data_IF_275940503120
#
_entry.id   IF_275940503120
#
_cell.length_a   1.000
_cell.length_b   1.000
_cell.length_c   1.000
_cell.angle_alpha   90.00
_cell.angle_beta   90.00
_cell.angle_gamma   90.00
#
_symmetry.space_group_name_H-M   'P 1'
#
loop_
_entity.id
_entity.type
_entity.pdbx_description
1 polymer ?
#
# COMPACT_ATOMS: atom_id res chain seq x y z
N UNK A 1 -1.51 8.84 20.14
CA UNK A 1 -1.24 9.90 19.88
C UNK A 1 -1.37 10.43 18.74
N UNK A 2 -2.66 11.51 18.28
CA UNK A 2 -3.64 11.91 17.21
C UNK A 2 -2.35 12.63 16.45
N UNK A 3 -1.89 12.70 15.41
CA UNK A 3 -0.97 14.23 14.64
C UNK A 3 -1.95 14.55 14.91
N UNK A 4 -2.80 15.92 15.61
CA UNK A 4 -3.44 17.30 15.69
C UNK A 4 -2.68 17.95 14.10
N UNK A 5 -2.55 18.20 13.48
CA UNK A 5 -2.71 18.98 12.27
C UNK A 5 -3.71 19.73 12.19
N UNK A 6 -3.00 21.38 12.70
CA UNK A 6 -4.03 22.39 12.61
C UNK A 6 -3.79 23.36 11.32
N UNK A 7 -4.81 23.31 10.35
CA UNK A 7 -4.94 24.00 9.75
C UNK A 7 -6.67 24.91 9.55
N UNK A 8 -6.66 26.11 9.90
CA UNK A 8 -8.26 27.01 9.47
C UNK A 8 -9.13 26.03 10.58
N UNK A 9 -9.20 25.82 11.64
CA UNK A 9 -10.55 26.00 12.92
C UNK A 9 -10.98 24.55 13.16
N UNK A 10 -10.50 23.67 12.39
CA UNK A 10 -11.24 22.26 12.37
C UNK A 10 -9.94 21.11 12.43
N UNK A 11 -10.40 20.81 13.66
CA UNK A 11 -9.57 19.26 14.39
C UNK A 11 -10.17 18.28 13.33
N UNK A 12 -9.27 17.78 12.55
CA UNK A 12 -9.80 16.74 11.28
C UNK A 12 -7.98 15.59 12.18
N UNK A 13 -8.75 14.50 11.70
CA UNK A 13 -8.11 13.29 12.10
C UNK A 13 -7.60 12.65 10.96
N UNK A 14 -6.57 12.38 10.29
CA UNK A 14 -5.82 12.33 8.72
C UNK A 14 -5.57 10.74 8.74
N UNK A 15 -5.80 10.16 7.93
CA UNK A 15 -5.12 8.49 8.28
C UNK A 15 -4.21 8.71 6.89
N UNK A 16 -3.19 8.21 6.65
CA UNK A 16 -2.19 8.00 5.46
C UNK A 16 -2.35 6.70 5.38
N UNK A 17 -2.67 6.41 4.09
CA UNK A 17 -2.08 5.39 3.58
C UNK A 17 -1.69 4.74 1.64
N UNK A 18 -1.19 3.72 2.03
CA UNK A 18 -0.75 3.26 0.39
C UNK A 18 -0.77 1.77 0.05
N UNK A 19 -1.47 1.44 -1.11
CA UNK A 19 -1.33 0.25 -1.46
C UNK A 19 -0.45 0.22 -2.83
N UNK A 20 0.06 -0.98 -2.76
CA UNK A 20 0.65 -1.48 -4.27
C UNK A 20 -0.12 -1.72 -4.99
N UNK A 21 0.53 -1.59 -6.56
CA UNK A 21 -0.51 -2.24 -7.69
C UNK A 21 0.27 -3.75 -7.58
N UNK A 22 -0.84 -4.45 -8.02
CA UNK A 22 -0.80 -5.99 -7.67
C UNK A 22 0.06 -6.25 -9.07
N UNK A 23 1.38 -6.35 -8.97
CA UNK A 23 1.75 -7.14 -10.18
C UNK A 23 1.26 -8.54 -10.92
N UNK A 24 0.68 -8.11 -11.69
CA UNK A 24 0.10 -9.27 -12.42
C UNK A 24 1.12 -10.05 -13.00
N UNK A 25 1.53 -11.46 -12.60
CA UNK A 25 2.00 -12.54 -13.23
C UNK A 25 1.66 -13.35 -14.26
N UNK A 26 1.28 -11.70 -15.40
CA UNK A 26 0.92 -11.98 -16.70
C UNK A 26 1.91 -11.86 -17.19
N UNK A 27 3.30 -11.99 -17.49
CA UNK A 27 4.79 -11.70 -18.37
C UNK A 27 5.15 -12.76 -18.12
N UNK A 28 5.09 -14.39 -17.97
CA UNK A 28 5.75 -15.19 -17.88
C UNK A 28 4.99 -16.08 -19.18
N UNK A 29 3.80 -16.09 -19.57
CA UNK A 29 3.45 -17.06 -20.33
C UNK A 29 2.65 -16.81 -21.91
N UNK A 30 2.82 -15.66 -22.35
CA UNK A 30 2.78 -15.12 -23.40
C UNK A 30 3.66 -15.49 -25.05
N UNK A 31 4.84 -16.36 -24.70
CA UNK A 31 5.49 -16.64 -25.81
C UNK A 31 5.77 -18.30 -25.38
N UNK A 32 4.99 -19.11 -25.57
CA UNK A 32 5.18 -20.26 -25.57
C UNK A 32 3.86 -20.87 -26.94
N UNK A 33 4.41 -20.80 -27.80
CA UNK A 33 3.68 -21.64 -28.28
C UNK A 33 3.71 -23.57 -28.24
N UNK A 34 3.18 -23.90 -28.57
CA UNK A 34 2.51 -26.13 -28.73
C UNK A 34 3.54 -26.88 -28.10
N UNK A 35 2.70 -27.30 -26.58
CA UNK A 35 3.19 -28.78 -26.16
C UNK A 35 2.18 -28.80 -24.85
N UNK A 36 1.30 -29.73 -24.45
CA UNK A 36 -0.20 -30.03 -23.75
C UNK A 36 1.28 -30.00 -22.03
N UNK A 37 2.59 -30.98 -22.17
CA UNK A 37 3.06 -30.85 -21.11
C UNK A 37 4.30 -29.66 -20.62
N UNK A 38 3.88 -28.13 -21.23
CA UNK A 38 4.92 -27.48 -20.55
C UNK A 38 3.51 -26.77 -19.67
N UNK A 39 2.01 -26.97 -19.86
CA UNK A 39 1.08 -26.08 -19.01
C UNK A 39 1.23 -26.36 -17.79
N UNK A 40 1.58 -27.73 -17.32
CA UNK A 40 1.26 -28.49 -16.08
C UNK A 40 2.73 -27.63 -15.24
N UNK A 41 3.79 -27.58 -16.06
CA UNK A 41 5.30 -27.34 -15.65
C UNK A 41 4.60 -25.57 -15.25
N UNK A 42 4.02 -24.80 -16.40
CA UNK A 42 3.46 -23.81 -15.68
C UNK A 42 2.89 -23.44 -14.38
N UNK A 43 1.93 -24.45 -14.47
CA UNK A 43 1.40 -24.25 -13.16
C UNK A 43 1.55 -24.33 -12.22
N UNK A 44 2.51 -25.16 -11.93
CA UNK A 44 3.84 -25.44 -10.64
C UNK A 44 4.70 -24.56 -10.33
N UNK A 45 5.20 -23.69 -11.58
CA UNK A 45 6.27 -22.72 -11.19
C UNK A 45 5.52 -20.87 -11.07
N UNK A 46 4.01 -21.27 -11.48
CA UNK A 46 3.26 -20.34 -11.20
C UNK A 46 2.37 -20.50 -9.23
N UNK A 47 3.04 -21.07 -8.67
CA UNK A 47 3.13 -21.02 -7.16
C UNK A 47 4.01 -19.88 -6.95
N UNK A 48 3.89 -18.85 -7.05
CA UNK A 48 4.82 -17.89 -6.09
C UNK A 48 5.48 -18.86 -5.00
N UNK A 49 6.76 -18.77 -4.37
CA UNK A 49 7.05 -19.37 -2.96
C UNK A 49 6.47 -18.08 -2.26
N UNK A 50 6.11 -19.41 -1.28
CA UNK A 50 5.46 -18.76 -0.02
C UNK A 50 6.15 -17.12 0.33
N UNK A 51 6.10 -16.43 -0.08
CA UNK A 51 6.94 -15.22 -0.10
C UNK A 51 6.25 -14.70 1.44
N UNK A 52 6.90 -14.24 2.09
CA UNK A 52 5.81 -13.42 3.33
C UNK A 52 5.49 -12.02 2.83
N UNK A 53 4.36 -11.38 3.17
CA UNK A 53 3.22 -10.67 2.27
C UNK A 53 4.33 -9.17 2.22
N UNK A 54 4.84 -8.89 1.15
CA UNK A 54 5.75 -7.65 1.15
C UNK A 54 4.87 -6.12 1.35
N UNK A 55 3.72 -6.01 1.33
CA UNK A 55 2.56 -5.29 2.27
C UNK A 55 1.32 -5.70 2.55
N UNK A 56 0.24 -4.77 2.61
CA UNK A 56 -0.88 -5.37 2.97
C UNK A 56 -1.47 -5.98 1.47
N UNK A 57 -1.44 -6.10 0.34
CA UNK A 57 -1.80 -5.83 -0.19
C UNK A 57 -2.14 -7.63 -1.00
N UNK A 58 -0.60 -8.08 0.09
CA UNK A 58 -0.10 -9.71 -0.39
C UNK A 58 -0.70 -10.16 0.68
N UNK A 59 -1.42 -9.62 1.97
CA UNK A 59 -1.90 -10.44 3.23
C UNK A 59 -3.02 -10.98 2.22
N UNK A 60 -3.26 -12.70 2.92
CA UNK A 60 -4.29 -13.45 2.42
C UNK A 60 -5.11 -14.08 4.16
N UNK A 61 -5.61 -13.72 4.25
CA UNK A 61 -6.26 -13.23 5.66
C UNK A 61 -7.82 -13.46 6.20
N UNK A 62 -8.52 -13.84 7.09
CA UNK A 62 -9.86 -14.31 7.53
C UNK A 62 -10.35 -13.20 8.45
N UNK A 63 -9.33 -12.66 8.97
CA UNK A 63 -9.61 -12.02 10.48
C UNK A 63 -9.79 -10.38 10.02
N UNK A 64 -9.96 -9.85 8.77
CA UNK A 64 -10.12 -8.55 8.37
C UNK A 64 -8.85 -7.61 8.72
N UNK A 65 -9.56 -6.15 9.42
CA UNK A 65 -8.28 -5.19 9.16
C UNK A 65 -7.46 -5.85 10.92
N UNK A 66 -6.17 -5.33 10.75
CA UNK A 66 -5.66 -5.55 12.06
C UNK A 66 -3.73 -5.19 11.89
N UNK A 67 -2.64 -5.43 12.70
CA UNK A 67 -1.28 -5.12 12.73
C UNK A 67 -0.97 -6.54 11.93
N UNK A 68 -0.32 -6.79 11.16
CA UNK A 68 0.27 -7.46 11.03
C UNK A 68 1.62 -7.07 10.25
N UNK A 69 2.81 -8.26 10.00
CA UNK A 69 4.15 -8.11 9.52
C UNK A 69 4.45 -8.07 8.35
N UNK A 70 4.78 -7.37 7.49
CA UNK A 70 5.20 -7.12 6.32
C UNK A 70 6.96 -7.06 6.17
N UNK A 71 7.02 -7.75 4.90
CA UNK A 71 8.62 -7.81 4.48
C UNK A 71 8.67 -7.13 2.90
N UNK A 72 8.71 -5.80 3.49
CA UNK A 72 9.26 -5.24 1.73
C UNK A 72 10.57 -5.40 1.67
N UNK A 73 10.84 -5.60 0.42
CA UNK A 73 12.31 -5.55 -0.49
C UNK A 73 13.71 -5.08 0.43
N UNK A 74 14.16 -6.44 0.92
CA UNK A 74 15.52 -5.91 1.54
C UNK A 74 15.03 -5.28 2.72
N UNK A 75 14.42 -6.24 3.14
CA UNK A 75 13.81 -5.38 4.66
C UNK A 75 13.70 -7.03 6.38
N UNK A 76 14.07 -6.34 6.89
CA UNK A 76 14.07 -7.69 8.05
C UNK A 76 12.45 -7.40 8.65
N UNK A 77 11.63 -6.48 8.08
CA UNK A 77 10.23 -7.22 7.97
C UNK A 77 9.75 -6.15 9.50
N UNK A 78 8.85 -5.34 9.37
CA UNK A 78 7.88 -4.76 10.44
C UNK A 78 6.39 -4.82 10.33
N UNK A 79 6.17 -4.41 11.75
CA UNK A 79 4.85 -4.25 12.04
C UNK A 79 3.91 -2.66 11.55
N UNK A 80 2.63 -3.23 10.10
CA UNK A 80 1.63 -2.25 10.15
C UNK A 80 -0.02 -2.50 10.11
N UNK A 81 -0.47 -1.26 10.49
CA UNK A 81 -1.54 -1.70 10.67
C UNK A 81 -2.05 -2.12 9.27
N UNK A 82 -2.85 -3.53 8.55
CA UNK A 82 -3.37 -3.47 7.57
C UNK A 82 -4.92 -2.91 7.39
N UNK A 83 -5.43 -2.14 6.85
CA UNK A 83 -6.89 -1.91 6.36
C UNK A 83 -7.06 -2.83 5.29
N UNK A 84 -8.05 -4.03 5.55
CA UNK A 84 -8.05 -4.94 4.37
C UNK A 84 -9.78 -4.94 3.69
N UNK A 85 -10.07 -3.77 4.19
CA UNK A 85 -11.70 -3.68 4.03
C UNK A 85 -12.34 -2.33 3.17
N UNK A 86 -11.64 -1.25 3.52
CA UNK A 86 -11.65 -0.09 2.70
C UNK A 86 -11.49 -0.51 1.19
N UNK A 87 -12.11 0.15 0.58
CA UNK A 87 -11.76 0.29 -0.73
C UNK A 87 -10.98 -0.97 -1.93
N UNK A 88 -11.41 -2.56 -1.16
CA UNK A 88 -11.49 -3.43 -1.63
C UNK A 88 -10.10 -3.96 -0.94
N UNK A 89 -9.50 -3.49 -0.03
CA UNK A 89 -8.40 -3.44 1.24
C UNK A 89 -6.84 -3.44 0.59
N UNK A 90 -5.89 -3.78 1.20
CA UNK A 90 -4.91 -3.75 0.93
C UNK A 90 -4.11 -2.75 1.34
N UNK A 91 -4.82 -2.10 2.17
CA UNK A 91 -4.05 -0.93 2.19
C UNK A 91 -3.02 -0.69 3.54
N UNK A 92 -1.81 -0.51 3.25
CA UNK A 92 -0.59 -0.42 4.28
C UNK A 92 -0.82 0.62 5.05
N UNK A 93 -1.39 1.05 6.26
CA UNK A 93 -1.42 2.72 7.07
C UNK A 93 -0.16 2.98 7.80
N UNK A 94 0.57 4.11 7.64
CA UNK A 94 1.76 4.54 7.92
C UNK A 94 1.47 5.52 9.06
N UNK A 95 0.56 6.36 9.27
CA UNK A 95 0.68 7.13 10.45
C UNK A 95 0.67 6.77 12.01
N UNK A 96 1.68 8.29 12.15
CA UNK A 96 1.92 8.21 13.86
C UNK A 96 3.23 8.36 14.29
N UNK A 97 4.23 8.66 13.35
CA UNK A 97 5.54 8.39 14.31
C UNK A 97 6.79 9.55 13.10
N UNK A 98 7.09 9.98 13.03
CA UNK A 98 8.17 11.25 13.01
C UNK A 98 9.31 10.59 12.06
N UNK A 99 9.57 9.27 12.26
CA UNK A 99 10.47 8.66 11.96
C UNK A 99 10.28 7.27 10.81
N UNK A 100 9.06 7.32 10.24
CA UNK A 100 8.62 6.26 9.39
C UNK A 100 8.88 6.43 8.05
N UNK A 101 9.36 7.43 7.41
CA UNK A 101 9.74 7.86 6.20
C UNK A 101 11.00 7.19 5.83
N UNK A 102 12.28 6.36 6.37
CA UNK A 102 12.73 5.07 6.12
C UNK A 102 11.67 3.70 5.58
N UNK A 103 10.81 3.45 5.75
CA UNK A 103 9.94 2.61 5.69
C UNK A 103 9.25 2.14 4.66
N UNK A 104 8.42 3.94 4.54
CA UNK A 104 7.89 4.34 3.31
C UNK A 104 8.90 4.60 2.12
N UNK A 105 9.76 4.56 2.10
CA UNK A 105 11.00 4.49 0.71
C UNK A 105 10.97 2.90 0.90
N UNK A 106 11.29 2.17 2.06
CA UNK A 106 11.57 0.67 1.48
C UNK A 106 10.09 0.18 1.23
N UNK A 107 8.83 0.54 1.52
CA UNK A 107 8.18 0.31 0.52
C UNK A 107 7.88 0.64 -0.98
N UNK A 108 8.00 1.94 -1.03
CA UNK A 108 7.47 2.91 -2.33
C UNK A 108 8.37 2.87 -3.40
N UNK A 109 9.73 2.24 -2.88
CA UNK A 109 11.06 2.27 -3.78
C UNK A 109 10.83 0.76 -4.35
N UNK A 110 10.08 -0.15 -4.09
CA UNK A 110 9.54 -1.64 -4.47
C UNK A 110 8.86 -1.48 -6.24
N UNK A 111 8.22 -0.48 -6.53
CA UNK A 111 6.90 0.06 -7.68
C UNK A 111 6.32 1.06 -7.19
N UNK A 112 5.07 0.96 -8.18
CA UNK A 112 4.10 1.87 -7.99
C UNK A 112 3.04 1.64 -7.24
N UNK A 113 3.02 2.85 -6.20
CA UNK A 113 2.19 3.09 -5.07
C UNK A 113 0.82 4.19 -5.63
N UNK A 114 -0.17 3.90 -5.00
CA UNK A 114 -1.20 4.90 -4.99
C UNK A 114 -0.85 5.29 -3.04
N UNK A 115 -1.19 6.52 -2.89
CA UNK A 115 -1.78 7.32 -2.02
C UNK A 115 -2.85 7.45 -1.57
N UNK A 116 -3.67 6.94 -0.63
CA UNK A 116 -4.75 7.71 -0.10
C UNK A 116 -4.74 8.12 1.85
N UNK A 117 -5.64 9.51 1.27
CA UNK A 117 -5.37 10.40 2.45
C UNK A 117 -6.94 10.42 3.28
N UNK A 118 -7.53 9.72 4.00
CA UNK A 118 -8.64 9.94 4.60
C UNK A 118 -8.86 10.95 5.71
N UNK A 119 -9.37 11.70 5.84
CA UNK A 119 -9.95 12.64 6.26
C UNK A 119 -11.02 12.38 7.13
N UNK A 120 -11.16 12.73 8.70
CA UNK A 120 -12.62 12.50 9.57
C UNK A 120 -12.41 13.93 10.35
N UNK A 121 -13.73 14.64 10.16
CA UNK A 121 -13.92 15.40 11.22
C UNK A 121 -14.71 15.32 12.32
N UNK A 122 -15.01 15.99 12.75
CA UNK A 122 -15.40 16.19 14.41
C UNK A 122 -17.43 15.45 14.63
N UNK A 123 -17.92 15.92 13.41
CA UNK A 123 -19.41 15.64 13.23
C UNK A 123 -19.74 14.00 12.66
N UNK A 124 -18.49 13.34 12.17
CA UNK A 124 -18.29 12.12 11.57
C UNK A 124 -18.75 11.99 10.09
N UNK A 125 -18.66 13.79 9.47
CA UNK A 125 -18.15 13.66 8.18
C UNK A 125 -16.86 13.31 7.57
N UNK A 126 -16.59 12.34 6.28
CA UNK A 126 -15.59 11.54 6.02
C UNK A 126 -15.64 12.31 4.73
N UNK A 127 -13.96 12.04 4.14
CA UNK A 127 -13.78 12.31 2.91
C UNK A 127 -12.52 11.76 2.71
N UNK A 128 -11.82 11.37 1.40
CA UNK A 128 -10.80 11.04 0.95
C UNK A 128 -10.28 11.86 -0.42
N UNK A 129 -8.56 11.73 -0.79
CA UNK A 129 -7.95 12.12 -1.62
C UNK A 129 -7.60 10.82 -2.28
N UNK A 130 -7.37 10.88 -3.16
CA UNK A 130 -6.36 9.68 -3.71
C UNK A 130 -5.52 10.38 -5.08
N UNK A 131 -4.51 9.58 -4.54
CA UNK A 131 -3.02 9.77 -5.72
C UNK A 131 -2.43 8.85 -6.61
N UNK A 132 -2.67 8.62 -7.85
CA UNK A 132 -1.98 6.76 -8.34
C UNK A 132 -0.76 6.72 -8.37
N UNK A 133 -0.01 7.85 -8.18
CA UNK A 133 1.44 7.91 -8.04
C UNK A 133 1.89 8.30 -6.55
N UNK A 134 2.56 7.63 -5.73
CA UNK A 134 3.02 8.13 -4.75
C UNK A 134 4.39 7.39 -4.55
N UNK A 135 5.52 8.54 -4.24
CA UNK A 135 6.95 7.44 -3.76
C UNK A 135 7.88 8.76 -2.93
N UNK A 136 8.61 7.78 -1.63
CA UNK A 136 9.67 9.19 -0.75
C UNK A 136 11.04 8.38 -1.44
N UNK A 137 11.55 9.67 -1.73
CA UNK A 137 13.12 9.55 -1.91
C UNK A 137 13.89 8.69 -0.92
N UNK A 138 15.03 8.59 -1.17
CA UNK A 138 15.75 7.80 -0.22
C UNK A 138 16.75 9.11 0.37
N UNK A 139 18.04 8.44 1.20
CA UNK A 139 18.38 9.66 2.25
C UNK A 139 19.25 10.66 0.98
N UNK A 140 20.13 10.55 -0.03
CA UNK A 140 20.41 11.02 -0.73
C UNK A 140 19.83 12.33 -1.61
N UNK A 141 18.48 11.78 -1.77
CA UNK A 141 17.64 12.76 -2.10
C UNK A 141 16.56 13.83 -0.94
N UNK A 142 16.82 13.33 0.27
CA UNK A 142 16.33 14.07 1.37
C UNK A 142 15.33 13.11 1.77
N UNK A 143 15.39 12.51 1.32
CA UNK A 143 13.64 11.36 1.53
C UNK A 143 12.47 12.60 0.46
N UNK A 144 13.04 13.23 -0.64
CA UNK A 144 12.12 13.67 -0.98
C UNK A 144 10.68 13.12 -1.66
N UNK A 145 8.95 13.88 -1.46
CA UNK A 145 8.40 12.77 -2.08
C UNK A 145 8.10 13.00 -3.29
N UNK A 146 7.60 12.19 -4.02
CA UNK A 146 6.84 12.21 -5.44
C UNK A 146 5.23 12.34 -5.32
N UNK A 147 4.54 12.88 -5.85
CA UNK A 147 2.97 12.63 -5.77
C UNK A 147 2.20 13.26 -6.98
N UNK A 148 1.66 12.42 -7.66
CA UNK A 148 0.59 12.58 -9.35
C UNK A 148 -0.64 12.12 -9.24
N UNK A 149 -1.36 12.69 -9.94
CA UNK A 149 -2.33 11.27 -10.48
C UNK A 149 -3.91 11.77 -9.43
N UNK A 150 -3.72 12.84 -8.91
CA UNK A 150 -5.01 13.66 -7.71
C UNK A 150 -6.20 12.88 -8.49
N UNK A 151 -7.15 12.55 -7.26
CA UNK A 151 -8.34 12.14 -7.88
C UNK A 151 -9.56 12.36 -6.34
N UNK A 152 -10.36 13.53 -6.66
CA UNK A 152 -11.15 13.77 -5.09
C UNK A 152 -12.45 12.83 -5.39
N UNK A 153 -12.85 12.07 -4.38
CA UNK A 153 -14.10 11.37 -4.66
C UNK A 153 -14.80 12.04 -3.02
N UNK A 154 -16.05 12.38 -2.98
CA UNK A 154 -16.98 12.71 -2.21
C UNK A 154 -17.37 11.80 -1.69
N UNK A 155 -17.08 10.32 -1.11
CA UNK A 155 -18.31 9.35 -1.06
C UNK A 155 -17.46 7.93 -0.14
N UNK A 156 -18.87 8.23 0.75
CA UNK A 156 -18.30 6.94 1.67
C UNK A 156 -16.93 6.20 2.40
N UNK A 157 -16.57 5.73 3.11
CA UNK A 157 -15.86 5.20 3.93
C UNK A 157 -15.71 3.54 4.46
#
# INVERSE_FOLDING_TARGET
MVINVWFHGEKADWILKVVGEEKTQKSCCEKLHRAEKVEKICKEKQKKPKQRPIDCGDVKTKRGNGIYKIYPKNSKGFDVYCDLETDNGGWTVFQRRLNGYRRINKLTAQGKYELRVDKSDFNGNKAYAKYSTFSVGNASTNYRLTVAGYSENTGEL
#
